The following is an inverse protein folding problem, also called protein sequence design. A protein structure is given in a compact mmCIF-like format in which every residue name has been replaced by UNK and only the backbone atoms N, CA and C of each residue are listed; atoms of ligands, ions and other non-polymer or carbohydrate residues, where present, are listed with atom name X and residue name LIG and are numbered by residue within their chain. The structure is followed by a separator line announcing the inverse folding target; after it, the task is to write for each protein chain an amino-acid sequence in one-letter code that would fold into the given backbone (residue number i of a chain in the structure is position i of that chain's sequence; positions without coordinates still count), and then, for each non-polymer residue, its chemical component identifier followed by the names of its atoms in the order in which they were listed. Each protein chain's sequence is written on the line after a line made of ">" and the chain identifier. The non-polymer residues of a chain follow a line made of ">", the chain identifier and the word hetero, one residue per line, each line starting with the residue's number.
data_IF_503752577078
#
_entry.id   IF_503752577078
#
_cell.length_a   1.000
_cell.length_b   1.000
_cell.length_c   1.000
_cell.angle_alpha   90.00
_cell.angle_beta   90.00
_cell.angle_gamma   90.00
#
_symmetry.space_group_name_H-M   'P 1'
#
loop_
_entity.id
_entity.type
_entity.pdbx_description
1 polymer ?
#
# COMPACT_ATOMS: atom_id res chain seq x y z
N UNK A 1 -6.99 22.38 -17.13
CA UNK A 1 -6.38 21.03 -17.30
C UNK A 1 -6.87 19.79 -16.51
N UNK A 2 -7.33 18.38 -17.18
CA UNK A 2 -7.96 17.28 -16.20
C UNK A 2 -7.10 16.87 -15.27
N UNK A 3 -7.66 16.66 -14.01
CA UNK A 3 -7.37 16.65 -12.62
C UNK A 3 -7.33 15.56 -12.91
N UNK A 4 -5.65 14.87 -12.84
CA UNK A 4 -5.66 13.21 -12.62
C UNK A 4 -6.32 12.28 -11.59
N UNK A 5 -7.45 11.92 -11.85
CA UNK A 5 -7.74 11.20 -10.66
C UNK A 5 -7.46 9.67 -10.02
N UNK A 6 -6.84 9.01 -9.00
CA UNK A 6 -6.29 7.82 -8.46
C UNK A 6 -7.73 6.55 -8.69
N UNK A 7 -7.30 5.81 -9.56
CA UNK A 7 -8.60 5.07 -9.59
C UNK A 7 -7.74 3.32 -9.94
N UNK A 8 -8.72 2.36 -10.05
CA UNK A 8 -8.11 1.00 -10.39
C UNK A 8 -8.22 0.66 -11.97
N UNK A 9 -8.79 1.84 -12.56
CA UNK A 9 -8.71 1.78 -13.60
C UNK A 9 -6.89 1.97 -14.65
N UNK A 10 -6.25 1.06 -14.78
CA UNK A 10 -4.79 0.83 -15.46
C UNK A 10 -4.50 1.84 -16.16
N UNK A 11 -3.30 2.45 -16.27
CA UNK A 11 -2.69 3.88 -17.19
C UNK A 11 -1.65 2.57 -17.71
N UNK A 12 -1.29 3.37 -19.02
CA UNK A 12 -0.20 2.36 -19.82
C UNK A 12 1.46 3.39 -20.00
N UNK A 13 2.27 2.96 -19.62
CA UNK A 13 4.01 3.65 -19.22
C UNK A 13 3.78 4.94 -19.76
N UNK A 14 3.44 4.82 -20.88
CA UNK A 14 3.83 6.22 -21.95
C UNK A 14 2.30 7.43 -21.11
N UNK A 15 1.59 7.00 -20.30
CA UNK A 15 0.16 8.02 -19.98
C UNK A 15 0.67 8.36 -18.58
N UNK A 16 1.97 7.91 -18.32
CA UNK A 16 2.14 8.19 -16.77
C UNK A 16 1.97 10.00 -16.40
N UNK A 17 1.19 10.59 -15.20
CA UNK A 17 1.25 11.35 -14.86
C UNK A 17 2.21 12.04 -13.59
N UNK A 18 3.25 13.28 -14.16
CA UNK A 18 3.98 13.67 -13.56
C UNK A 18 4.00 12.64 -11.60
N UNK A 19 5.56 12.53 -11.06
CA UNK A 19 5.59 12.85 -9.57
C UNK A 19 4.66 13.55 -8.64
N UNK A 20 4.99 14.91 -8.99
CA UNK A 20 4.44 16.00 -8.46
C UNK A 20 2.61 15.60 -8.51
N UNK A 21 2.30 15.47 -9.56
CA UNK A 21 0.65 15.08 -9.65
C UNK A 21 0.20 13.36 -8.90
N UNK A 22 1.25 12.87 -9.22
CA UNK A 22 0.72 11.70 -8.17
C UNK A 22 0.49 11.75 -6.47
N UNK A 23 1.85 12.62 -6.34
CA UNK A 23 2.09 12.64 -4.86
C UNK A 23 0.50 13.87 -4.25
N UNK A 24 0.42 14.64 -5.01
CA UNK A 24 -0.64 15.88 -4.60
C UNK A 24 -2.22 15.00 -4.64
N UNK A 25 -2.07 14.50 -5.45
CA UNK A 25 -3.63 13.61 -5.62
C UNK A 25 -4.03 12.44 -4.35
N UNK A 26 -2.31 11.75 -3.89
CA UNK A 26 -2.84 10.90 -3.20
C UNK A 26 -2.54 11.96 -1.63
N UNK A 27 -1.89 12.79 -1.55
CA UNK A 27 -2.24 13.72 -0.67
C UNK A 27 -4.12 14.02 -0.63
N UNK A 28 -4.36 14.56 -1.24
CA UNK A 28 -5.88 14.82 -1.62
C UNK A 28 -6.73 13.93 -1.49
N UNK A 29 -6.73 12.47 -1.78
CA UNK A 29 -7.50 11.58 -1.34
C UNK A 29 -7.45 11.13 0.46
N UNK A 30 -5.81 10.99 0.96
CA UNK A 30 -6.04 10.64 1.86
C UNK A 30 -6.64 11.90 3.17
N UNK A 31 -6.30 13.12 2.31
CA UNK A 31 -7.12 14.29 3.95
C UNK A 31 -8.60 13.99 3.52
N UNK A 32 -9.38 13.52 2.07
CA UNK A 32 -10.71 13.28 2.20
C UNK A 32 -10.95 11.94 2.96
N UNK A 33 -10.60 11.54 3.44
CA UNK A 33 -10.69 10.35 4.35
C UNK A 33 -11.16 11.25 5.64
N UNK A 34 -11.15 12.18 6.52
CA UNK A 34 -11.49 11.91 7.35
C UNK A 34 -13.02 12.65 7.25
N UNK A 35 -13.70 12.67 6.37
CA UNK A 35 -15.60 12.68 5.90
C UNK A 35 -15.80 11.55 5.09
N UNK A 36 -15.18 10.80 5.37
CA UNK A 36 -15.48 9.10 4.92
C UNK A 36 -16.44 8.40 6.17
N UNK A 37 -16.99 7.43 5.63
CA UNK A 37 -18.25 6.57 6.67
C UNK A 37 -17.21 6.37 7.67
N UNK A 38 -17.35 6.01 9.30
CA UNK A 38 -16.58 5.13 10.00
C UNK A 38 -16.95 3.80 10.12
N UNK A 39 -16.07 3.10 9.69
CA UNK A 39 -16.10 1.50 9.98
C UNK A 39 -16.04 0.99 11.11
N UNK A 40 -15.51 -0.23 11.58
CA UNK A 40 -14.87 -0.60 12.61
C UNK A 40 -14.23 -0.72 13.16
N UNK A 41 -13.78 -0.89 14.35
CA UNK A 41 -11.98 -0.76 15.05
C UNK A 41 -11.99 -2.44 15.40
N UNK A 42 -10.22 -2.38 14.79
CA UNK A 42 -9.92 -4.05 14.95
C UNK A 42 -8.75 -3.94 15.80
N UNK A 43 -7.83 -5.01 16.31
CA UNK A 43 -6.80 -4.64 16.76
C UNK A 43 -6.34 -4.17 18.50
N UNK A 44 -7.70 -4.71 18.80
CA UNK A 44 -8.38 -3.79 20.39
C UNK A 44 -8.08 -2.61 19.71
N UNK A 45 -9.03 -2.40 19.47
CA UNK A 45 -9.04 -0.12 19.06
C UNK A 45 -7.67 0.33 18.30
N UNK A 46 -6.85 -0.27 18.14
CA UNK A 46 -5.64 0.02 17.81
C UNK A 46 -5.52 0.59 16.16
N UNK A 47 -6.37 -0.39 15.39
CA UNK A 47 -6.81 0.02 13.82
C UNK A 47 -8.03 0.57 13.75
N UNK A 48 -8.09 1.84 13.57
CA UNK A 48 -9.63 2.68 12.71
C UNK A 48 -9.71 2.27 11.43
N UNK A 49 -11.39 1.77 10.79
CA UNK A 49 -11.52 1.60 9.67
C UNK A 49 -12.11 2.93 9.54
N UNK A 50 -12.40 3.26 7.94
CA UNK A 50 -13.49 4.02 7.10
C UNK A 50 -13.37 3.80 5.96
N UNK A 51 -14.77 4.18 5.46
CA UNK A 51 -14.77 4.05 3.51
C UNK A 51 -15.71 5.08 3.08
N UNK A 52 -15.83 4.92 1.86
CA UNK A 52 -16.73 5.58 1.03
C UNK A 52 -17.20 4.31 0.10
N UNK A 53 -18.39 5.04 -0.48
CA UNK A 53 -19.33 3.91 -1.84
C UNK A 53 -18.00 4.22 -3.06
N UNK A 54 -18.21 4.05 -4.17
CA UNK A 54 -17.47 4.01 -5.54
C UNK A 54 -18.30 5.47 -5.87
N UNK A 55 -17.36 6.49 -6.38
CA UNK A 55 -17.90 7.61 -7.18
C UNK A 55 -17.66 7.27 -8.70
N UNK A 56 -18.12 8.21 -9.61
CA UNK A 56 -17.62 7.62 -10.91
C UNK A 56 -17.29 7.23 -11.49
N UNK A 57 -15.89 7.51 -11.41
CA UNK A 57 -14.20 7.24 -12.08
C UNK A 57 -13.67 6.02 -10.88
N UNK A 58 -13.85 5.97 -10.19
CA UNK A 58 -13.16 5.22 -8.67
C UNK A 58 -13.05 4.17 -8.84
N UNK A 59 -14.26 3.16 -10.15
CA UNK A 59 -14.38 1.76 -10.45
C UNK A 59 -14.73 0.65 -9.22
N UNK A 60 -13.90 1.22 -7.77
CA UNK A 60 -14.82 -0.01 -6.66
C UNK A 60 -14.36 1.09 -5.56
N UNK A 61 -15.34 0.91 -4.58
CA UNK A 61 -15.08 1.58 -3.62
C UNK A 61 -13.96 1.68 -2.73
N UNK A 62 -14.02 2.23 -2.04
CA UNK A 62 -12.77 3.03 -1.17
C UNK A 62 -12.43 2.63 0.39
N UNK A 63 -11.60 2.15 0.94
CA UNK A 63 -11.88 1.48 1.98
C UNK A 63 -10.09 2.18 2.66
N UNK A 64 -10.37 2.84 3.91
CA UNK A 64 -9.34 3.21 4.77
C UNK A 64 -9.00 3.13 6.14
N UNK A 65 -7.82 2.47 7.05
CA UNK A 65 -7.43 2.44 7.76
C UNK A 65 -6.00 3.04 8.48
N UNK A 66 -6.43 3.59 9.57
CA UNK A 66 -5.76 4.57 11.15
C UNK A 66 -5.04 3.61 11.84
N UNK A 67 -3.41 3.83 12.11
CA UNK A 67 -3.32 3.48 13.08
C UNK A 67 -2.24 4.48 13.88
N UNK A 68 -2.10 4.48 14.69
CA UNK A 68 -1.33 5.21 15.61
C UNK A 68 0.15 4.17 16.46
N UNK A 69 1.14 4.53 16.34
CA UNK A 69 2.15 3.34 16.75
C UNK A 69 3.33 4.50 17.74
N UNK A 70 3.43 3.69 18.52
CA UNK A 70 4.93 4.47 19.81
C UNK A 70 6.45 3.70 18.90
N UNK A 71 7.36 4.00 19.60
CA UNK A 71 8.27 3.97 19.15
C UNK A 71 9.10 2.55 19.53
N UNK A 72 8.31 1.99 20.53
CA UNK A 72 8.49 0.27 20.68
C UNK A 72 7.66 -0.70 19.53
N UNK A 73 6.87 0.13 18.74
CA UNK A 73 6.29 -0.54 17.74
C UNK A 73 7.67 -0.52 16.50
N UNK A 74 7.85 0.62 16.10
CA UNK A 74 8.60 1.31 15.61
C UNK A 74 8.89 3.11 15.38
N UNK A 75 9.83 3.19 14.62
CA UNK A 75 10.25 5.03 14.75
C UNK A 75 9.49 5.26 13.28
N UNK A 76 9.70 6.73 13.41
CA UNK A 76 9.06 6.84 11.42
C UNK A 76 10.38 6.71 10.44
N UNK A 77 11.56 6.62 11.14
CA UNK A 77 12.81 6.53 10.05
C UNK A 77 12.54 4.81 9.82
N UNK A 78 12.23 3.99 10.72
CA UNK A 78 12.05 2.55 10.46
C UNK A 78 10.74 2.00 9.73
N UNK A 79 9.60 2.34 10.06
CA UNK A 79 8.45 2.56 9.15
C UNK A 79 8.89 2.94 7.71
N UNK A 80 10.03 3.98 7.85
CA UNK A 80 10.09 4.79 6.33
C UNK A 80 10.94 3.59 5.62
N UNK A 81 11.92 2.84 6.45
CA UNK A 81 13.00 2.12 6.22
C UNK A 81 12.29 0.82 4.95
N UNK A 82 10.80 0.44 5.90
CA UNK A 82 10.74 -0.92 5.22
C UNK A 82 9.65 -0.84 4.80
N UNK A 83 8.58 0.59 4.39
CA UNK A 83 7.02 0.98 3.69
C UNK A 83 7.42 1.77 2.38
N UNK A 84 8.10 3.10 2.58
CA UNK A 84 8.59 3.59 1.85
C UNK A 84 10.17 3.31 1.07
N UNK A 85 11.10 2.31 1.52
CA UNK A 85 12.44 1.62 0.58
C UNK A 85 11.78 0.13 0.14
N UNK A 86 11.88 -0.23 -1.17
CA UNK A 86 11.59 -1.93 -1.07
C UNK A 86 10.37 -2.27 -0.60
N UNK A 87 9.16 -1.63 -1.16
CA UNK A 87 8.39 -1.78 -0.24
C UNK A 87 7.53 -3.32 -0.65
N UNK A 88 7.69 -3.34 -2.20
CA UNK A 88 6.96 -4.98 -3.02
C UNK A 88 7.59 -5.76 -2.32
N UNK A 89 9.22 -6.08 -2.11
CA UNK A 89 10.10 -6.83 -1.24
C UNK A 89 10.08 -7.22 -0.03
N UNK A 90 9.85 -5.78 0.98
CA UNK A 90 9.50 -6.29 2.34
C UNK A 90 7.71 -6.66 2.63
N UNK A 91 7.07 -6.43 1.87
CA UNK A 91 5.35 -6.93 1.74
C UNK A 91 5.58 -8.76 1.50
N UNK A 92 6.22 -9.01 0.22
CA UNK A 92 6.52 -10.27 0.26
C UNK A 92 6.50 -10.90 1.70
N UNK A 93 7.46 -10.54 2.49
CA UNK A 93 7.78 -11.29 3.41
C UNK A 93 6.95 -11.39 5.16
N UNK A 94 6.21 -9.82 5.11
CA UNK A 94 5.08 -10.12 5.73
C UNK A 94 3.07 -10.65 5.38
N UNK A 95 2.89 -10.42 3.98
CA UNK A 95 2.01 -10.50 3.47
C UNK A 95 2.09 -12.02 2.80
N UNK A 96 1.30 -12.79 3.41
CA UNK A 96 1.42 -14.60 3.10
C UNK A 96 1.13 -14.81 1.73
N UNK A 97 0.13 -13.99 1.19
CA UNK A 97 -0.38 -14.40 0.13
C UNK A 97 0.52 -13.70 -1.28
N UNK A 98 1.22 -13.42 -0.82
CA UNK A 98 2.35 -12.48 -1.94
C UNK A 98 3.51 -13.53 -2.06
N UNK A 99 3.34 -14.26 -3.45
CA UNK A 99 4.32 -15.70 -3.18
C UNK A 99 6.09 -15.05 -4.19
N UNK A 100 5.54 -13.93 -4.92
CA UNK A 100 6.60 -13.34 -5.47
C UNK A 100 6.32 -12.03 -6.19
N UNK A 101 7.63 -10.94 -6.32
CA UNK A 101 7.88 -9.85 -6.21
C UNK A 101 8.96 -9.83 -7.65
N UNK A 102 8.04 -8.66 -8.49
CA UNK A 102 9.54 -8.73 -10.06
C UNK A 102 9.26 -7.10 -10.23
N UNK A 103 10.50 -6.90 -10.31
CA UNK A 103 10.99 -5.33 -10.56
C UNK A 103 10.97 -5.44 -12.14
N UNK A 104 9.45 -4.70 -12.23
CA UNK A 104 9.09 -4.59 -14.03
C UNK A 104 10.52 -3.64 -14.35
N UNK A 105 10.59 -2.43 -14.03
CA UNK A 105 10.72 -1.34 -14.24
C UNK A 105 11.34 -0.26 -13.35
N UNK A 106 12.35 -0.18 -13.38
CA UNK A 106 12.64 1.35 -12.52
C UNK A 106 12.78 2.56 -13.64
N UNK A 107 12.06 3.46 -12.92
CA UNK A 107 11.68 5.04 -13.82
C UNK A 107 12.31 5.60 -13.02
N UNK A 108 12.79 6.10 -11.87
CA UNK A 108 13.50 7.09 -10.97
C UNK A 108 13.74 6.73 -9.54
N UNK A 109 14.35 7.08 -8.54
CA UNK A 109 14.52 6.66 -7.19
C UNK A 109 13.27 6.35 -6.55
N UNK A 110 12.75 7.31 -6.80
CA UNK A 110 11.31 7.52 -6.19
C UNK A 110 10.11 6.52 -6.72
N UNK A 111 10.80 6.02 -8.12
CA UNK A 111 9.58 5.90 -8.82
C UNK A 111 9.81 4.49 -9.62
N UNK A 112 9.09 3.44 -9.41
CA UNK A 112 9.45 1.75 -9.82
C UNK A 112 8.29 1.53 -10.08
N UNK A 113 8.00 0.36 -11.30
CA UNK A 113 7.12 -0.71 -11.51
C UNK A 113 7.01 -2.05 -10.96
N UNK A 114 6.52 -2.52 -10.20
CA UNK A 114 6.32 -3.84 -9.79
C UNK A 114 4.80 -4.54 -10.16
N UNK A 115 5.30 -6.01 -10.25
CA UNK A 115 4.35 -7.41 -10.75
C UNK A 115 4.41 -7.70 -9.18
N UNK A 116 3.12 -8.36 -8.47
CA UNK A 116 3.37 -9.02 -7.52
C UNK A 116 2.18 -10.41 -7.80
N UNK A 117 2.40 -11.52 -7.38
CA UNK A 117 1.90 -12.33 -8.22
C UNK A 117 1.40 -12.83 -6.36
N UNK A 118 0.25 -12.76 -6.32
CA UNK A 118 -0.42 -13.21 -4.89
C UNK A 118 -1.15 -15.18 -5.32
N UNK A 119 -1.50 -16.40 -4.10
CA UNK A 119 -2.29 -17.17 -4.61
C UNK A 119 -2.79 -17.39 -3.27
N UNK A 120 -4.24 -17.51 -3.18
CA UNK A 120 -5.06 -17.63 -2.29
C UNK A 120 -5.47 -19.44 -2.25
N UNK A 121 -5.89 -19.53 -1.04
CA UNK A 121 -6.41 -20.86 -1.15
C UNK A 121 -7.23 -21.17 -1.87
N UNK A 122 -7.52 -22.79 -2.88
CA UNK A 122 -8.08 -23.07 -3.67
C UNK A 122 -9.79 -22.76 -3.28
N UNK A 123 -10.96 -22.51 -4.02
CA UNK A 123 -10.64 -22.51 -5.27
C UNK A 123 -10.14 -21.36 -5.95
N UNK A 124 -9.74 -20.15 -5.26
CA UNK A 124 -9.42 -18.79 -5.62
C UNK A 124 -8.15 -19.07 -6.91
N UNK A 125 -8.07 -18.64 -7.64
CA UNK A 125 -6.86 -18.39 -8.77
C UNK A 125 -5.92 -17.73 -8.66
N UNK A 126 -4.54 -18.27 -9.11
CA UNK A 126 -3.38 -17.09 -8.75
C UNK A 126 -4.16 -15.11 -9.19
N UNK A 127 -3.61 -14.25 -8.62
CA UNK A 127 -3.74 -13.40 -9.19
C UNK A 127 -2.49 -12.42 -9.54
N UNK A 128 -2.35 -11.77 -10.18
CA UNK A 128 -1.18 -10.82 -10.84
C UNK A 128 -1.57 -8.90 -10.24
N UNK A 129 -1.02 -8.83 -9.64
CA UNK A 129 -1.04 -6.87 -9.42
C UNK A 129 -0.16 -6.37 -10.12
N UNK A 130 -0.10 -5.24 -11.62
CA UNK A 130 1.15 -4.57 -11.81
C UNK A 130 0.76 -3.16 -11.42
N UNK A 131 1.78 -2.78 -10.24
CA UNK A 131 1.94 -1.42 -9.75
C UNK A 131 2.80 -0.49 -10.07
N UNK A 132 2.54 0.69 -10.41
CA UNK A 132 3.56 1.81 -9.71
C UNK A 132 3.15 2.51 -8.72
N UNK A 133 4.65 1.97 -7.71
CA UNK A 133 4.96 2.56 -6.73
C UNK A 133 5.50 4.08 -6.64
N UNK A 134 5.30 4.99 -6.22
CA UNK A 134 5.78 6.67 -5.96
C UNK A 134 6.06 6.87 -4.73
N UNK A 135 7.29 7.20 -4.00
CA UNK A 135 7.50 7.10 -2.77
C UNK A 135 8.07 8.86 -2.87
N UNK A 136 7.66 9.59 -1.44
CA UNK A 136 8.00 10.97 -1.46
C UNK A 136 8.19 10.71 0.24
N UNK A 137 9.43 11.35 0.41
CA UNK A 137 9.33 11.85 1.58
C UNK A 137 9.53 13.08 2.29
N UNK A 138 9.02 14.10 3.42
CA UNK A 138 9.64 15.49 3.79
C UNK A 138 9.73 15.33 4.93
N UNK A 139 10.89 15.26 5.24
CA UNK A 139 12.07 15.74 6.65
C UNK A 139 11.68 16.79 7.65
N UNK A 140 10.80 18.20 6.77
CA UNK A 140 10.40 19.58 7.69
C UNK A 140 8.92 18.55 8.49
N UNK A 141 9.53 19.35 9.93
CA UNK A 141 8.05 19.15 10.63
C UNK A 141 6.79 18.94 10.62
N UNK A 142 6.10 18.20 10.44
CA UNK A 142 5.98 17.26 10.85
C UNK A 142 6.42 16.39 10.17
N UNK A 143 7.05 15.37 10.31
CA UNK A 143 8.21 14.36 8.71
C UNK A 143 6.84 13.65 8.38
N UNK A 144 7.05 13.77 6.81
CA UNK A 144 5.98 13.08 6.46
C UNK A 144 6.35 12.24 5.11
N UNK A 145 5.88 10.57 5.28
CA UNK A 145 6.60 9.35 4.09
C UNK A 145 4.69 9.39 3.21
N UNK A 146 4.95 9.30 2.14
CA UNK A 146 3.86 9.01 1.07
C UNK A 146 4.41 7.75 0.36
N UNK A 147 3.30 7.10 0.25
CA UNK A 147 3.56 5.70 -1.12
C UNK A 147 2.20 6.03 -1.97
N UNK A 148 1.96 5.88 -3.29
CA UNK A 148 1.03 5.70 -3.80
C UNK A 148 1.41 4.69 -4.63
N UNK A 149 0.30 3.58 -4.93
CA UNK A 149 -0.07 2.90 -6.02
C UNK A 149 -0.72 2.67 -6.86
N UNK A 150 -0.11 3.05 -8.43
CA UNK A 150 -1.45 2.54 -9.55
C UNK A 150 -1.32 1.61 -10.60
N UNK A 151 -2.35 1.20 -10.74
CA UNK A 151 -2.39 -0.19 -11.29
C UNK A 151 -2.15 0.32 -12.95
N UNK A 152 -1.03 -0.81 -13.22
CA UNK A 152 -0.02 -0.59 -15.03
C UNK A 152 -0.61 -1.32 -15.62
N UNK A 153 -0.72 -0.95 -17.15
CA UNK A 153 -1.35 -1.69 -18.38
C UNK A 153 0.33 -2.16 -18.74
N UNK A 154 0.42 -3.11 -18.88
CA UNK A 154 1.65 -3.26 -19.72
C UNK A 154 1.21 -4.20 -21.12
N UNK A 155 0.29 -4.17 -21.42
CA UNK A 155 0.09 -4.13 -22.88
C UNK A 155 0.53 -3.96 -23.97
N UNK A 156 1.38 -2.39 -23.98
CA UNK A 156 1.58 -1.60 -24.89
C UNK A 156 3.37 -1.86 -24.84
N UNK A 157 3.62 -2.99 -23.95
CA UNK A 157 5.48 -3.56 -24.21
C UNK A 157 5.50 -4.70 -23.41
N UNK A 158 5.27 -5.75 -24.77
CA UNK A 158 5.48 -7.27 -24.37
C UNK A 158 6.56 -7.54 -23.83
N UNK A 159 8.08 -7.25 -23.91
CA UNK A 159 9.18 -7.46 -22.91
C UNK A 159 8.34 -7.33 -21.56
N UNK A 160 8.50 -6.56 -21.21
CA UNK A 160 7.67 -5.94 -19.86
C UNK A 160 6.50 -6.59 -19.74
N UNK A 161 5.89 -7.46 -20.27
CA UNK A 161 4.58 -8.02 -20.13
C UNK A 161 4.88 -9.57 -20.31
N UNK A 162 5.89 -9.95 -20.41
CA UNK A 162 6.24 -11.54 -20.03
C UNK A 162 7.45 -11.44 -18.64
N UNK A 163 7.50 -10.72 -18.12
CA UNK A 163 7.94 -10.08 -16.79
C UNK A 163 6.62 -10.61 -15.76
N UNK A 164 5.59 -10.10 -16.11
CA UNK A 164 4.72 -11.16 -14.75
C UNK A 164 4.51 -12.53 -15.02
N UNK A 165 3.96 -12.97 -14.20
CA UNK A 165 3.28 -14.00 -13.78
C UNK A 165 2.14 -14.21 -14.60
N UNK A 166 1.78 -15.66 -14.36
CA UNK A 166 0.34 -16.26 -14.69
C UNK A 166 -0.26 -16.09 -13.99
N UNK A 167 -1.50 -15.49 -14.32
CA UNK A 167 -2.24 -15.18 -13.14
C UNK A 167 -3.80 -14.35 -13.44
N UNK A 168 -4.81 -14.40 -12.86
CA UNK A 168 -5.34 -13.50 -13.04
C UNK A 168 -5.51 -12.14 -12.08
N UNK A 169 -5.77 -11.01 -13.75
CA UNK A 169 -4.88 -9.83 -13.44
C UNK A 169 -6.26 -9.31 -12.38
N UNK A 170 -5.48 -8.52 -11.38
CA UNK A 170 -5.83 -8.39 -10.36
C UNK A 170 -5.99 -6.74 -10.45
N UNK A 171 -6.29 -5.54 -9.93
CA UNK A 171 -5.94 -4.05 -10.36
C UNK A 171 -6.49 -3.48 -8.24
N UNK A 172 -5.51 -3.04 -8.18
CA UNK A 172 -5.32 -1.73 -7.05
C UNK A 172 -5.02 -0.53 -6.93
N UNK A 173 -5.35 0.78 -6.59
CA UNK A 173 -4.74 1.69 -6.36
C UNK A 173 -4.51 1.90 -4.53
N UNK A 174 -3.75 2.21 -4.32
CA UNK A 174 -3.22 2.59 -2.61
C UNK A 174 -2.47 3.77 -2.63
N UNK A 175 -2.89 4.27 -0.99
CA UNK A 175 -1.94 5.53 -1.04
C UNK A 175 -1.83 5.53 0.59
N UNK A 176 -0.65 5.37 1.03
CA UNK A 176 -0.41 5.21 2.36
C UNK A 176 0.70 6.73 2.69
N UNK A 177 0.32 6.50 4.60
CA UNK A 177 1.05 7.68 4.66
C UNK A 177 1.28 7.86 5.99
N UNK A 178 2.67 7.92 6.44
CA UNK A 178 3.29 7.80 7.63
C UNK A 178 3.40 9.66 7.83
N UNK A 179 3.21 9.89 8.97
CA UNK A 179 3.36 10.89 9.97
C UNK A 179 3.78 10.80 11.21
N UNK A 180 4.93 11.81 11.69
CA UNK A 180 5.65 11.63 12.70
C UNK A 180 4.53 12.85 13.63
N UNK A 181 4.21 12.61 14.92
CA UNK A 181 3.14 13.14 15.40
C UNK A 181 3.74 13.94 16.76
N UNK A 182 3.32 15.01 17.23
CA UNK A 182 4.09 15.88 18.34
C UNK A 182 3.76 15.05 19.46
N UNK A 183 3.69 14.71 19.63
CA UNK A 183 3.19 13.26 21.04
C UNK A 183 4.66 12.30 20.84
N UNK A 184 5.32 11.75 19.68
CA UNK A 184 6.58 11.08 18.87
C UNK A 184 6.08 9.28 18.33
N UNK A 185 4.94 9.66 18.14
CA UNK A 185 4.14 8.62 18.07
C UNK A 185 3.99 8.71 16.30
N UNK A 186 3.92 7.71 15.19
CA UNK A 186 3.64 7.72 13.71
C UNK A 186 2.52 7.09 13.52
N UNK A 187 1.69 8.24 12.89
CA UNK A 187 0.64 7.73 12.63
C UNK A 187 1.11 7.07 11.13
N UNK A 188 -0.01 6.38 11.02
CA UNK A 188 0.04 5.40 9.94
C UNK A 188 -1.55 5.15 9.21
N UNK A 189 -1.25 5.47 8.04
CA UNK A 189 -2.67 6.03 7.11
C UNK A 189 -2.79 5.00 6.05
N UNK A 190 -3.31 4.35 5.65
CA UNK A 190 -3.72 3.89 4.19
C UNK A 190 -5.25 3.97 3.84
N UNK A 191 -4.80 4.28 2.28
CA UNK A 191 -6.46 4.32 1.48
C UNK A 191 -6.23 3.50 0.58
N UNK A 192 -7.35 2.56 0.01
CA UNK A 192 -7.31 1.68 -1.19
C UNK A 192 -8.42 1.06 -1.79
N UNK A 193 -8.67 0.74 -3.06
CA UNK A 193 -9.46 0.94 -3.79
C UNK A 193 -8.91 -0.56 -4.44
N UNK A 194 -9.76 -1.32 -4.85
CA UNK A 194 -9.60 -3.06 -5.48
C UNK A 194 -10.22 -3.25 -6.22
N UNK A 195 -9.96 -4.28 -7.30
CA UNK A 195 -11.15 -5.60 -7.76
C UNK A 195 -9.62 -6.67 -7.80
N UNK A 196 -10.38 -7.93 -7.41
CA UNK A 196 -9.73 -8.97 -7.73
C UNK A 196 -9.60 -9.50 -9.22
N UNK A 197 -10.12 -8.61 -9.80
CA UNK A 197 -10.94 -9.30 -11.01
C UNK A 197 -11.26 -10.65 -11.11
N UNK A 198 -11.47 -11.05 -12.95
CA UNK A 198 -12.35 -12.21 -13.06
C UNK A 198 -13.85 -12.67 -12.99
N UNK A 199 -14.21 -13.58 -12.21
CA UNK A 199 -16.14 -13.87 -12.10
C UNK A 199 -15.76 -13.71 -10.30
N UNK A 200 -15.37 -13.45 -10.09
CA UNK A 200 -15.18 -13.12 -8.09
C UNK A 200 -16.49 -11.93 -8.10
N UNK A 201 -17.63 -12.51 -7.21
CA UNK A 201 -18.65 -11.19 -6.82
C UNK A 201 -17.94 -10.60 -6.24
N UNK A 202 -18.25 -8.48 -6.92
CA UNK A 202 -17.63 -7.81 -5.91
C UNK A 202 -17.70 -7.28 -4.04
N UNK A 203 -18.89 -7.80 -3.93
CA UNK A 203 -19.42 -7.78 -2.72
C UNK A 203 -18.65 -8.47 -1.48
N UNK A 204 -18.34 -9.31 -2.16
CA UNK A 204 -17.58 -10.72 -1.36
C UNK A 204 -16.01 -10.09 -0.95
N UNK A 205 -15.26 -9.50 -1.70
CA UNK A 205 -14.62 -9.08 -1.82
C UNK A 205 -14.41 -7.78 -0.94
N UNK A 206 -15.03 -6.77 -1.35
CA UNK A 206 -15.63 -5.51 -0.10
C UNK A 206 -15.85 -6.09 1.25
N UNK A 207 -16.83 -7.01 1.42
CA UNK A 207 -17.15 -7.30 2.90
C UNK A 207 -15.68 -8.01 3.64
N UNK A 208 -14.98 -8.11 3.00
CA UNK A 208 -13.57 -8.23 4.00
C UNK A 208 -12.77 -7.03 3.68
N UNK A 209 -12.82 -6.26 3.00
CA UNK A 209 -11.51 -5.71 2.37
C UNK A 209 -11.47 -4.57 4.39
N UNK A 210 -11.95 -3.89 4.88
CA UNK A 210 -11.56 -3.41 6.36
C UNK A 210 -10.83 -4.46 7.02
N UNK A 211 -11.48 -5.65 7.11
CA UNK A 211 -10.16 -6.98 8.12
C UNK A 211 -9.29 -6.94 7.59
N UNK A 212 -9.13 -7.24 5.95
CA UNK A 212 -8.07 -7.49 5.46
C UNK A 212 -7.07 -6.36 5.54
N UNK A 213 -7.06 -5.18 5.41
CA UNK A 213 -6.44 -4.25 5.64
C UNK A 213 -5.70 -3.59 6.92
N UNK A 214 -6.41 -4.06 7.97
CA UNK A 214 -6.16 -3.97 9.36
C UNK A 214 -5.45 -5.13 9.33
N UNK A 215 -4.99 -6.11 9.18
CA UNK A 215 -3.97 -7.34 9.61
C UNK A 215 -2.76 -6.95 8.72
N UNK A 216 -2.82 -6.36 7.69
CA UNK A 216 -1.51 -6.00 7.13
C UNK A 216 -0.23 -5.32 8.59
N UNK A 217 -1.16 -4.29 9.09
CA UNK A 217 -0.39 -3.66 10.15
C UNK A 217 0.16 -4.44 11.59
N UNK A 218 -0.62 -5.38 11.69
CA UNK A 218 -0.17 -6.49 12.82
C UNK A 218 0.68 -7.62 12.18
N UNK A 219 1.09 -7.87 10.55
CA UNK A 219 1.62 -8.76 10.06
C UNK A 219 3.08 -7.91 9.72
N UNK A 220 2.68 -6.68 9.44
CA UNK A 220 4.00 -5.88 9.55
C UNK A 220 4.78 -5.57 10.18
N UNK A 221 3.93 -5.54 11.60
CA UNK A 221 4.85 -5.02 13.32
C UNK A 221 5.21 -6.88 13.76
N UNK A 222 5.12 -8.21 13.36
CA UNK A 222 5.64 -8.83 13.89
C UNK A 222 6.67 -9.19 13.10
N UNK A 223 6.22 -9.61 11.50
CA UNK A 223 7.91 -9.23 11.17
C UNK A 223 8.62 -7.71 11.56
N UNK A 224 8.57 -7.11 11.38
CA UNK A 224 9.64 -5.96 11.36
C UNK A 224 9.96 -6.41 12.51
N UNK A 225 9.55 -6.61 14.37
CA UNK A 225 10.16 -6.94 15.02
C UNK A 225 11.29 -8.56 15.03
N UNK A 226 10.81 -8.85 14.47
CA UNK A 226 11.59 -10.05 14.03
C UNK A 226 13.13 -9.87 13.54
N UNK A 227 12.71 -8.66 12.58
CA UNK A 227 14.21 -8.55 11.95
C UNK A 227 14.82 -7.05 12.60
N UNK A 228 14.40 -6.48 13.28
CA UNK A 228 14.76 -4.95 13.71
C UNK A 228 15.73 -5.40 15.15
N UNK A 229 17.03 -5.40 15.02
CA UNK A 229 18.37 -5.35 15.77
C UNK A 229 17.70 -4.57 17.09
N UNK A 230 18.41 -5.92 17.81
CA UNK A 230 17.91 -5.64 19.51
C UNK A 230 19.56 -4.69 20.09
N UNK A 231 19.22 -3.43 20.65
CA UNK A 231 20.59 -2.90 20.79
C UNK A 231 21.20 -4.41 21.65
N UNK A 232 22.57 -3.90 21.49
CA UNK A 232 23.69 -4.60 21.49
C UNK A 232 24.05 -4.72 24.02
N UNK A 233 23.69 -5.37 24.13
CA UNK A 233 23.67 -5.27 25.74
C UNK A 233 24.96 -4.83 26.00
N UNK A 234 25.59 -4.08 26.62
CA UNK A 234 26.57 -3.22 27.42
C UNK A 234 27.28 -4.68 27.84
N UNK A 235 28.56 -5.45 27.67
CA UNK A 235 28.99 -5.86 28.48
C UNK A 235 28.93 -6.15 29.45
N UNK A 236 28.26 -7.11 30.84
CA UNK A 236 28.10 -7.33 32.16
C UNK A 236 29.46 -6.89 32.65
N UNK A 237 29.69 -5.82 33.42
CA UNK A 237 30.84 -5.56 33.99
C UNK A 237 31.24 -6.53 35.18
N UNK A 238 31.50 -7.39 35.21
CA UNK A 238 32.63 -8.58 36.29
C UNK A 238 33.40 -7.89 37.05
#
# INVERSE_FOLDING_TARGET
>A
MSDFQLTITPIKLSDLPSEETIVSSGRALLDSTSSWKPGKAYQKGVVKTCSRPKGPQDGAPWHCRVSEHAAEDATFDEFWSKLGVDKAQNEMQYIPDIKKVTLVKQISPTQAVWSLYYTFPPPVSPRVFTVLQTTYRDDNSPRTGLIVSIPIDLSGDEELAKMEEKGVKGRYVSIERLVELDSGKVEWRMATSSTPGGKIPSFMAESTMDSTISKDVTHFLHWFHSVRSKPEQPPASG
#
